data_IF_120170605028
#
_entry.id   IF_120170605028
#
_cell.length_a   1.000
_cell.length_b   1.000
_cell.length_c   1.000
_cell.angle_alpha   90.00
_cell.angle_beta   90.00
_cell.angle_gamma   90.00
#
_symmetry.space_group_name_H-M   'P 1'
#
loop_
_entity.id
_entity.type
_entity.pdbx_description
1 polymer ?
#
# COMPACT_ATOMS: atom_id res chain seq x y z
N UNK A 1 7.26 22.02 -18.50
CA UNK A 1 6.09 21.06 -17.54
C UNK A 1 5.86 21.89 -16.36
N UNK A 2 6.90 21.44 -15.72
CA UNK A 2 6.76 22.03 -14.05
C UNK A 2 8.22 22.53 -13.35
N UNK A 3 7.92 23.86 -13.36
CA UNK A 3 9.05 25.39 -12.95
C UNK A 3 9.41 25.04 -11.86
N UNK A 4 10.79 24.54 -11.59
CA UNK A 4 11.36 24.65 -9.95
C UNK A 4 11.22 23.20 -9.48
N UNK A 5 10.80 22.26 -10.36
CA UNK A 5 10.77 20.61 -9.94
C UNK A 5 12.34 20.46 -9.76
N UNK A 6 12.50 19.72 -8.67
CA UNK A 6 13.65 19.10 -7.75
C UNK A 6 13.83 17.12 -7.86
N UNK A 7 14.68 17.44 -8.79
CA UNK A 7 14.62 15.53 -9.12
C UNK A 7 15.61 14.57 -8.13
N UNK A 8 14.84 13.83 -7.64
CA UNK A 8 15.36 12.94 -6.35
C UNK A 8 15.10 11.74 -7.33
N UNK A 9 15.77 10.37 -6.45
CA UNK A 9 16.00 9.48 -7.35
C UNK A 9 14.84 8.68 -6.85
N UNK A 10 14.12 8.75 -6.30
CA UNK A 10 12.68 7.98 -6.29
C UNK A 10 12.01 8.55 -7.59
N UNK A 11 12.08 9.98 -8.33
CA UNK A 11 11.65 10.00 -9.64
C UNK A 11 11.84 9.15 -10.48
N UNK A 12 13.01 8.90 -10.67
CA UNK A 12 14.16 8.35 -11.91
C UNK A 12 13.07 6.77 -11.51
N UNK A 13 13.06 6.24 -10.30
CA UNK A 13 12.54 4.73 -10.27
C UNK A 13 11.42 4.69 -10.62
N UNK A 14 10.38 5.52 -10.30
CA UNK A 14 9.01 5.71 -10.42
C UNK A 14 9.29 5.87 -12.20
N UNK A 15 9.85 6.69 -12.45
CA UNK A 15 9.56 6.47 -14.10
C UNK A 15 10.00 5.38 -14.67
N UNK A 16 10.96 4.87 -14.63
CA UNK A 16 11.35 3.71 -14.97
C UNK A 16 10.15 2.40 -14.71
N UNK A 17 9.46 2.28 -13.77
CA UNK A 17 8.51 1.48 -13.67
C UNK A 17 7.20 1.86 -14.37
N UNK A 18 7.02 3.04 -14.90
CA UNK A 18 5.99 3.63 -16.05
C UNK A 18 6.09 3.26 -17.36
N UNK A 19 7.63 3.44 -17.45
CA UNK A 19 8.20 2.85 -19.14
C UNK A 19 7.80 1.73 -19.10
N UNK A 20 7.92 0.66 -17.94
CA UNK A 20 7.77 -0.74 -18.07
C UNK A 20 5.87 -0.68 -17.62
N UNK A 21 5.57 0.28 -17.64
CA UNK A 21 3.86 -0.42 -17.92
C UNK A 21 3.49 -0.14 -18.72
N UNK A 22 4.17 1.05 -19.93
CA UNK A 22 3.75 1.54 -21.27
C UNK A 22 4.41 0.60 -21.43
N UNK A 23 4.99 -0.35 -21.64
CA UNK A 23 5.69 -1.45 -22.62
C UNK A 23 5.16 -2.54 -21.89
N UNK A 24 4.19 -2.47 -21.25
CA UNK A 24 3.32 -3.76 -20.85
C UNK A 24 4.35 -4.81 -20.69
N UNK A 25 5.25 -4.78 -20.03
CA UNK A 25 5.96 -5.39 -18.90
C UNK A 25 5.76 -5.32 -17.79
N UNK A 26 5.37 -4.50 -16.86
CA UNK A 26 4.24 -4.33 -15.80
C UNK A 26 2.92 -4.27 -16.33
N UNK A 27 1.68 -5.37 -15.46
CA UNK A 27 0.70 -5.25 -15.70
C UNK A 27 -0.14 -4.08 -14.00
N UNK A 28 0.67 -4.70 -13.31
CA UNK A 28 0.29 -4.77 -11.76
C UNK A 28 1.23 -3.63 -10.96
N UNK A 29 1.31 -2.59 -10.83
CA UNK A 29 2.24 -1.79 -10.12
C UNK A 29 1.74 -1.10 -8.62
N UNK A 30 2.43 -1.32 -7.98
CA UNK A 30 1.82 -0.40 -6.46
C UNK A 30 3.08 0.36 -6.30
N UNK A 31 2.95 1.82 -5.90
CA UNK A 31 4.04 2.81 -5.04
C UNK A 31 3.23 3.19 -4.15
N UNK A 32 4.23 3.13 -3.20
CA UNK A 32 3.92 3.07 -1.85
C UNK A 32 5.10 4.58 -1.63
N UNK A 33 4.68 5.81 -0.84
CA UNK A 33 5.43 6.94 -0.93
C UNK A 33 4.61 7.98 -0.04
N UNK A 34 5.48 8.66 0.97
CA UNK A 34 5.13 9.67 2.29
C UNK A 34 4.51 10.70 1.27
N UNK A 35 3.67 11.42 2.16
CA UNK A 35 3.01 12.51 2.23
C UNK A 35 3.88 13.81 1.41
N UNK A 36 3.23 14.46 0.51
CA UNK A 36 4.26 15.50 0.02
C UNK A 36 5.90 15.12 -1.33
N UNK A 37 5.45 13.40 -1.64
CA UNK A 37 7.05 13.47 -1.69
C UNK A 37 6.47 12.66 -3.60
N UNK A 38 5.37 13.98 -3.98
CA UNK A 38 5.18 13.61 -5.34
C UNK A 38 4.43 12.67 -5.90
N UNK A 39 4.13 11.33 -5.53
CA UNK A 39 3.43 10.51 -5.88
C UNK A 39 2.61 10.55 -6.94
N UNK A 40 1.23 11.57 -6.51
CA UNK A 40 -0.13 12.04 -7.62
C UNK A 40 0.11 12.82 -8.30
N UNK A 41 1.29 13.84 -8.34
CA UNK A 41 1.92 14.16 -9.23
C UNK A 41 2.49 13.87 -10.69
N UNK A 42 3.29 12.35 -10.34
CA UNK A 42 3.51 11.07 -11.05
C UNK A 42 2.46 10.50 -11.93
N UNK A 43 1.90 9.98 -10.69
CA UNK A 43 0.58 9.04 -11.53
C UNK A 43 -0.23 9.73 -11.73
N UNK A 44 -0.67 10.75 -11.38
CA UNK A 44 -2.10 10.89 -11.60
C UNK A 44 -2.11 12.41 -12.30
N UNK A 45 -1.28 12.68 -13.14
CA UNK A 45 -0.87 14.21 -13.33
C UNK A 45 -0.18 13.45 -14.61
N UNK A 46 1.64 13.44 -14.26
CA UNK A 46 2.35 13.22 -15.68
C UNK A 46 2.06 12.38 -16.55
N UNK A 47 1.77 10.87 -15.75
CA UNK A 47 1.82 9.69 -16.35
C UNK A 47 0.64 9.62 -17.32
N UNK A 48 -0.81 9.63 -17.09
CA UNK A 48 -1.38 9.42 -17.75
C UNK A 48 -1.64 10.68 -19.36
N UNK A 49 -0.92 11.55 -18.73
CA UNK A 49 -0.42 12.61 -20.07
C UNK A 49 0.36 12.30 -21.01
N UNK A 50 1.63 11.69 -20.51
CA UNK A 50 2.58 11.23 -21.13
C UNK A 50 1.96 9.71 -21.91
N UNK A 51 1.35 9.07 -21.50
CA UNK A 51 0.99 7.83 -21.78
C UNK A 51 0.23 7.84 -22.66
N UNK A 52 -1.20 8.72 -22.93
CA UNK A 52 -1.77 8.97 -23.75
C UNK A 52 -1.21 9.58 -25.07
N UNK A 53 0.23 10.23 -24.52
CA UNK A 53 0.78 10.76 -25.80
C UNK A 53 1.68 9.73 -26.93
N UNK A 54 1.79 8.54 -25.98
CA UNK A 54 2.22 7.33 -26.82
C UNK A 54 1.43 6.74 -27.35
N UNK A 55 0.23 6.43 -26.42
CA UNK A 55 -1.17 5.61 -26.85
C UNK A 55 -2.23 6.37 -27.03
N UNK A 56 -2.44 7.00 -28.08
CA UNK A 56 -3.83 7.69 -28.26
C UNK A 56 -5.05 7.35 -27.43
N UNK A 57 -5.38 6.00 -28.15
CA UNK A 57 -6.60 5.42 -27.77
C UNK A 57 -6.57 4.93 -26.49
N UNK A 58 -5.99 4.93 -25.76
CA UNK A 58 -5.83 4.36 -24.55
C UNK A 58 -7.11 5.06 -23.62
N UNK A 59 -7.96 3.97 -23.17
CA UNK A 59 -8.81 4.46 -21.97
C UNK A 59 -8.61 4.33 -20.44
N UNK A 60 -8.38 5.50 -19.79
CA UNK A 60 -7.54 5.63 -18.42
C UNK A 60 -8.70 5.89 -17.41
N UNK A 61 -9.34 4.93 -16.54
CA UNK A 61 -9.83 5.38 -15.05
C UNK A 61 -9.17 5.80 -14.40
N UNK A 62 -9.71 6.75 -13.52
CA UNK A 62 -8.21 7.35 -12.16
C UNK A 62 -9.52 7.46 -11.39
N UNK A 63 -9.21 6.81 -10.27
CA UNK A 63 -9.66 6.98 -8.96
C UNK A 63 -9.25 7.63 -7.78
N UNK A 64 -9.73 8.30 -6.85
CA UNK A 64 -8.61 8.79 -5.48
C UNK A 64 -10.28 8.71 -4.60
N UNK A 65 -9.43 9.29 -3.47
CA UNK A 65 -10.67 9.07 -2.23
C UNK A 65 -11.87 9.63 -2.39
N UNK A 66 -11.90 10.90 -3.63
CA UNK A 66 -13.33 11.86 -3.40
C UNK A 66 -13.28 11.82 -4.98
N UNK A 67 -14.59 11.90 -5.58
CA UNK A 67 -14.50 12.81 -6.77
C UNK A 67 -14.27 13.81 -7.36
N UNK A 68 -14.32 14.72 -6.44
CA UNK A 68 -13.13 16.24 -6.81
C UNK A 68 -11.89 15.74 -6.86
N UNK A 69 -11.21 15.25 -6.40
CA UNK A 69 -9.94 15.46 -6.11
C UNK A 69 -9.36 14.59 -7.46
N UNK A 70 -10.16 13.67 -8.03
CA UNK A 70 -9.70 12.79 -9.28
C UNK A 70 -10.32 13.45 -10.41
N UNK A 71 -11.62 14.80 -10.25
CA UNK A 71 -11.60 15.53 -11.55
C UNK A 71 -10.36 16.96 -11.21
N UNK A 72 -10.15 17.47 -10.65
CA UNK A 72 -8.99 18.24 -10.08
C UNK A 72 -7.73 17.76 -11.19
N UNK A 73 -7.54 16.01 -11.03
CA UNK A 73 -6.52 15.62 -11.64
C UNK A 73 -6.85 15.51 -13.14
N UNK A 74 -7.91 15.35 -13.79
CA UNK A 74 -8.53 15.29 -14.80
C UNK A 74 -8.42 16.64 -15.19
N UNK A 75 -9.06 17.57 -15.17
CA UNK A 75 -8.37 18.89 -15.40
C UNK A 75 -7.04 19.22 -16.14
N UNK A 76 -6.29 18.79 -14.67
CA UNK A 76 -4.51 19.39 -15.14
C UNK A 76 -4.01 18.47 -16.18
N UNK A 77 -4.61 17.02 -16.35
CA UNK A 77 -4.47 16.13 -17.55
C UNK A 77 -4.33 16.38 -18.64
N UNK A 78 -5.73 17.22 -18.72
CA UNK A 78 -6.48 18.08 -19.90
C UNK A 78 -5.69 19.06 -20.26
N UNK A 79 -5.83 20.04 -19.37
CA UNK A 79 -4.56 21.16 -19.90
C UNK A 79 -3.59 20.75 -20.10
N UNK A 80 -2.70 19.75 -19.25
CA UNK A 80 -1.39 19.99 -19.79
C UNK A 80 -1.85 18.96 -21.46
N UNK A 81 -2.28 18.51 -21.92
CA UNK A 81 -2.57 17.92 -23.46
C UNK A 81 -2.63 19.55 -24.13
N UNK A 82 -3.20 20.09 -23.54
CA UNK A 82 -3.72 20.87 -24.70
C UNK A 82 -2.73 22.47 -24.71
N UNK A 83 -1.26 22.44 -23.68
CA UNK A 83 -0.31 22.71 -23.95
C UNK A 83 0.51 22.88 -25.25
N UNK A 84 1.00 23.88 -25.33
CA UNK A 84 2.18 24.21 -26.09
C UNK A 84 3.13 23.13 -26.46
N UNK A 85 3.65 22.88 -25.10
CA UNK A 85 4.34 22.33 -24.97
C UNK A 85 4.48 20.80 -25.39
N UNK A 86 3.14 20.38 -24.83
CA UNK A 86 2.47 18.92 -24.74
C UNK A 86 2.47 18.76 -26.47
N UNK A 87 1.85 19.69 -27.14
CA UNK A 87 2.32 19.50 -28.72
C UNK A 87 2.96 19.44 -29.40
N UNK A 88 4.08 20.22 -29.03
CA UNK A 88 5.63 20.56 -29.49
C UNK A 88 6.14 18.24 -29.46
N UNK A 89 5.81 18.12 -28.40
CA UNK A 89 6.26 16.81 -28.46
C UNK A 89 5.54 15.67 -28.84
N UNK A 90 4.26 15.62 -28.72
CA UNK A 90 3.07 15.06 -29.10
C UNK A 90 2.60 15.30 -30.36
N UNK A 91 2.97 15.84 -31.46
CA UNK A 91 2.10 16.66 -32.61
C UNK A 91 0.98 16.20 -33.11
N UNK A 92 0.42 14.95 -33.47
CA UNK A 92 -0.26 14.68 -33.38
C UNK A 92 -1.75 14.31 -32.37
N UNK A 93 -1.41 14.40 -31.12
CA UNK A 93 -2.53 14.25 -29.93
C UNK A 93 -3.19 15.26 -29.56
N UNK A 94 -4.53 15.32 -30.06
CA UNK A 94 -5.24 16.56 -29.51
C UNK A 94 -6.16 16.35 -28.81
N UNK A 95 -7.22 16.94 -28.15
CA UNK A 95 -8.53 16.96 -27.70
C UNK A 95 -9.26 16.60 -28.32
N UNK A 96 -10.49 15.92 -28.29
CA UNK A 96 -11.53 15.80 -28.85
C UNK A 96 -12.14 17.08 -28.67
N UNK A 97 -12.76 17.55 -29.65
CA UNK A 97 -13.73 18.85 -29.54
C UNK A 97 -15.16 19.12 -28.85
N UNK A 98 -15.79 17.53 -28.62
CA UNK A 98 -16.91 17.52 -28.58
C UNK A 98 -16.87 17.28 -26.86
N UNK A 99 -15.66 16.82 -25.68
CA UNK A 99 -15.95 16.25 -24.62
C UNK A 99 -14.22 16.85 -24.26
N UNK A 100 -14.76 18.11 -22.86
CA UNK A 100 -13.68 18.42 -22.60
C UNK A 100 -14.22 19.04 -21.23
N UNK A 101 -15.36 17.96 -20.35
CA UNK A 101 -15.26 17.89 -19.24
C UNK A 101 -14.34 18.13 -18.36
N UNK A 102 -14.12 18.54 -16.90
CA UNK A 102 -13.09 18.15 -15.87
C UNK A 102 -12.52 16.76 -15.21
N UNK A 103 -13.80 15.87 -15.26
CA UNK A 103 -13.25 14.52 -15.17
C UNK A 103 -13.36 13.50 -16.07
N UNK A 104 -13.86 13.71 -17.39
CA UNK A 104 -14.17 12.87 -18.67
C UNK A 104 -13.87 14.05 -20.15
N UNK A 105 -13.25 13.39 -20.74
CA UNK A 105 -12.75 14.00 -21.73
C UNK A 105 -11.82 12.70 -22.93
N UNK A 106 -11.74 12.86 -23.98
CA UNK A 106 -11.31 12.26 -24.78
C UNK A 106 -10.09 12.46 -25.85
N UNK A 107 -9.41 11.69 -26.27
CA UNK A 107 -8.61 12.34 -27.72
C UNK A 107 -8.86 11.71 -28.67
N UNK A 108 -8.45 12.79 -29.84
CA UNK A 108 -8.48 12.73 -31.20
C UNK A 108 -8.14 11.24 -32.10
N UNK A 109 -8.01 10.70 -31.09
CA UNK A 109 -7.72 8.90 -31.63
C UNK A 109 -8.87 7.88 -31.06
N UNK A 110 -9.87 8.34 -30.10
CA UNK A 110 -10.89 7.90 -29.19
C UNK A 110 -10.49 7.18 -27.76
N UNK A 111 -9.03 7.20 -27.27
CA UNK A 111 -9.13 7.44 -25.98
C UNK A 111 -10.01 8.05 -24.99
N UNK A 112 -10.12 7.57 -24.16
CA UNK A 112 -10.95 8.12 -22.65
C UNK A 112 -10.39 8.61 -21.54
N UNK A 113 -10.67 9.46 -20.88
CA UNK A 113 -10.22 10.03 -19.29
C UNK A 113 -10.94 10.18 -18.51
N UNK A 114 -11.60 9.21 -17.57
CA UNK A 114 -12.83 9.14 -16.80
C UNK A 114 -12.17 9.12 -15.57
N UNK A 115 -12.59 10.07 -14.18
CA UNK A 115 -12.53 10.61 -13.05
C UNK A 115 -12.96 9.58 -12.25
N UNK A 116 -12.87 9.17 -10.64
CA UNK A 116 -14.38 8.84 -9.99
C UNK A 116 -13.61 9.20 -8.59
N UNK A 117 -14.41 9.12 -7.75
CA UNK A 117 -14.23 8.81 -6.29
C UNK A 117 -14.58 7.41 -6.01
N UNK A 118 -13.93 6.95 -4.88
CA UNK A 118 -13.92 5.46 -4.22
C UNK A 118 -15.52 5.65 -4.21
N UNK A 119 -16.06 4.69 -3.90
CA UNK A 119 -17.78 4.03 -4.39
C UNK A 119 -18.37 5.01 -5.88
N UNK A 120 -17.54 5.89 -6.18
CA UNK A 120 -18.18 6.19 -7.20
C UNK A 120 -18.81 5.39 -8.37
N UNK A 121 -20.06 5.57 -9.52
CA UNK A 121 -20.04 5.04 -10.50
C UNK A 121 -19.53 4.61 -11.43
N UNK A 122 -18.49 3.67 -11.82
CA UNK A 122 -17.94 3.46 -13.00
C UNK A 122 -18.80 2.31 -13.83
N UNK A 123 -19.70 1.88 -13.78
CA UNK A 123 -20.50 0.90 -14.54
C UNK A 123 -20.56 0.78 -16.03
N UNK A 124 -20.17 0.53 -16.82
CA UNK A 124 -20.56 0.55 -18.25
C UNK A 124 -19.15 1.08 -19.03
N UNK A 125 -17.94 1.24 -17.84
CA UNK A 125 -16.55 1.72 -18.33
C UNK A 125 -15.92 0.64 -18.63
N UNK A 126 -14.97 0.50 -19.56
CA UNK A 126 -14.05 -0.24 -19.96
C UNK A 126 -12.87 0.36 -19.95
N UNK A 127 -11.60 -0.08 -19.04
CA UNK A 127 -10.15 0.40 -18.89
C UNK A 127 -8.97 -0.25 -19.29
N UNK A 128 -8.08 0.63 -20.70
CA UNK A 128 -6.50 -0.58 -20.56
C UNK A 128 -6.15 0.49 -19.83
N UNK A 129 -5.74 1.52 -18.96
CA UNK A 129 -5.32 1.84 -17.95
C UNK A 129 -5.90 2.37 -16.52
N UNK A 130 -5.79 1.67 -15.48
CA UNK A 130 -6.65 1.85 -14.49
C UNK A 130 -5.47 2.86 -13.24
N UNK A 131 -5.52 4.26 -12.56
CA UNK A 131 -5.35 4.79 -11.82
C UNK A 131 -5.94 4.45 -10.44
N UNK A 132 -5.37 4.76 -9.05
CA UNK A 132 -5.60 4.34 -8.28
C UNK A 132 -5.07 5.19 -7.05
N UNK A 133 -5.18 6.13 -6.64
CA UNK A 133 -4.36 7.09 -6.08
C UNK A 133 -5.22 7.81 -4.96
N UNK A 134 -3.97 7.25 -3.69
CA UNK A 134 -4.69 7.59 -2.62
C UNK A 134 -6.23 7.08 -2.24
N UNK A 135 -6.75 6.05 -2.41
CA UNK A 135 -8.05 5.60 -2.22
C UNK A 135 -8.42 5.74 -0.77
N UNK A 136 -8.12 6.00 0.46
CA UNK A 136 -8.13 6.15 1.54
C UNK A 136 -7.97 7.92 2.29
N UNK A 137 -8.81 8.44 3.00
CA UNK A 137 -8.73 9.33 3.56
C UNK A 137 -8.31 9.14 4.71
N UNK A 138 -7.64 10.05 5.83
CA UNK A 138 -7.07 10.06 7.04
C UNK A 138 -8.43 9.55 7.90
N UNK A 139 -9.97 9.73 7.65
CA UNK A 139 -10.84 9.05 8.60
C UNK A 139 -10.94 7.87 8.63
N UNK A 140 -11.05 7.71 7.24
CA UNK A 140 -11.08 5.84 7.06
C UNK A 140 -9.73 5.20 6.96
N UNK A 141 -8.48 5.60 7.76
CA UNK A 141 -7.44 5.22 7.98
C UNK A 141 -7.83 4.58 9.68
N UNK A 142 -8.81 5.17 10.31
CA UNK A 142 -9.13 5.21 11.73
C UNK A 142 -10.83 4.23 11.83
N UNK A 143 -11.10 3.39 10.48
CA UNK A 143 -12.32 2.33 10.45
C UNK A 143 -11.79 1.80 9.91
N UNK A 144 -11.90 0.28 10.46
CA UNK A 144 -12.13 -1.11 9.79
C UNK A 144 -12.94 -1.15 8.35
N UNK A 145 -14.24 -0.81 8.89
CA UNK A 145 -15.03 -0.56 8.44
C UNK A 145 -14.56 -0.19 6.52
N UNK A 146 -14.11 0.97 6.91
CA UNK A 146 -13.71 1.94 5.43
C UNK A 146 -12.80 1.00 4.63
N UNK A 147 -11.58 0.02 5.39
CA UNK A 147 -11.04 -0.23 4.65
C UNK A 147 -11.91 -1.28 4.10
N UNK A 148 -12.03 -2.00 4.90
CA UNK A 148 -12.88 -3.74 3.92
C UNK A 148 -14.12 -2.84 2.73
N UNK A 149 -14.36 -1.51 2.79
CA UNK A 149 -15.21 -1.56 1.87
C UNK A 149 -14.74 -0.95 0.73
N UNK A 150 -13.22 -0.32 0.77
CA UNK A 150 -12.39 0.17 -0.16
C UNK A 150 -11.90 -1.21 -1.02
N UNK A 151 -11.48 -2.05 0.12
CA UNK A 151 -11.08 -3.42 -0.42
C UNK A 151 -12.45 -3.94 -2.01
N UNK A 152 -13.45 -3.87 -0.83
CA UNK A 152 -14.52 -4.82 -1.85
C UNK A 152 -15.22 -4.07 -3.24
N UNK A 153 -14.84 -2.23 -2.40
CA UNK A 153 -15.34 -1.94 -4.14
C UNK A 153 -14.32 -1.99 -4.95
N UNK A 154 -12.83 -1.88 -4.76
CA UNK A 154 -11.85 -2.08 -5.39
C UNK A 154 -12.05 -3.61 -6.54
N UNK A 155 -12.75 -4.69 -5.50
CA UNK A 155 -12.76 -6.26 -6.30
C UNK A 155 -13.75 -6.04 -7.20
N UNK A 156 -14.78 -5.67 -6.45
CA UNK A 156 -16.19 -5.51 -7.24
C UNK A 156 -16.74 -4.85 -8.66
N UNK A 157 -16.15 -3.69 -8.09
CA UNK A 157 -16.18 -2.27 -9.36
C UNK A 157 -14.51 -2.05 -10.18
N UNK A 158 -13.86 -1.20 -9.78
CA UNK A 158 -12.34 -1.01 -10.59
C UNK A 158 -12.14 -2.37 -11.38
N UNK A 159 -11.55 -3.36 -10.94
CA UNK A 159 -10.78 -4.21 -10.98
C UNK A 159 -11.86 -5.18 -12.30
N UNK A 160 -13.17 -4.95 -12.15
CA UNK A 160 -13.54 -5.68 -13.16
C UNK A 160 -13.84 -4.71 -14.33
N UNK A 161 -13.42 -3.92 -14.49
CA UNK A 161 -13.47 -2.86 -15.55
C UNK A 161 -12.55 -2.73 -16.35
N UNK A 162 -11.48 -3.71 -15.76
CA UNK A 162 -9.82 -4.03 -16.56
C UNK A 162 -10.10 -4.91 -17.99
N UNK A 163 -9.64 -3.60 -18.91
CA UNK A 163 -9.99 -4.76 -20.42
C UNK A 163 -8.73 -5.69 -20.19
N UNK A 164 -8.92 -6.73 -21.07
CA UNK A 164 -8.01 -8.18 -21.33
C UNK A 164 -6.20 -6.87 -21.89
N UNK A 165 -5.59 -7.70 -20.79
CA UNK A 165 -4.18 -6.97 -21.13
C UNK A 165 -4.24 -5.56 -20.68
N UNK A 166 -5.10 -5.15 -19.52
CA UNK A 166 -4.73 -3.77 -19.21
C UNK A 166 -4.01 -3.88 -17.68
N UNK A 167 -3.66 -2.38 -17.39
CA UNK A 167 -2.51 -2.41 -16.33
C UNK A 167 -3.52 -1.40 -15.34
N UNK A 168 -3.30 -1.82 -13.81
CA UNK A 168 -3.40 -1.10 -13.00
C UNK A 168 -2.13 -0.82 -12.25
N UNK A 169 -2.12 0.61 -11.91
CA UNK A 169 -1.23 1.37 -10.77
C UNK A 169 -1.67 2.19 -10.11
N UNK A 170 -1.75 1.48 -8.58
CA UNK A 170 -2.06 1.82 -7.32
C UNK A 170 -1.02 2.83 -6.57
N UNK A 171 -1.13 4.46 -6.49
CA UNK A 171 -0.61 4.93 -5.58
C UNK A 171 -0.83 5.00 -4.36
N UNK A 172 0.21 4.67 -3.18
CA UNK A 172 -0.81 5.53 -1.77
C UNK A 172 0.67 5.86 -0.83
N UNK A 173 -0.22 6.64 0.15
CA UNK A 173 0.61 6.58 1.64
C UNK A 173 -0.20 5.43 2.27
N UNK A 174 0.85 4.72 3.02
CA UNK A 174 0.22 3.29 4.00
C UNK A 174 -0.31 4.09 4.92
N UNK A 175 -1.72 3.44 5.65
CA UNK A 175 -2.35 3.92 6.04
C UNK A 175 -2.18 2.77 7.80
N UNK A 176 -2.12 1.29 7.29
CA UNK A 176 -2.32 0.06 7.97
C UNK A 176 -2.41 -0.76 7.17
N UNK A 177 -2.03 -2.44 7.88
CA UNK A 177 -1.46 -3.41 7.07
C UNK A 177 -2.80 -3.88 6.22
N UNK A 178 -3.97 -3.32 6.71
CA UNK A 178 -5.36 -3.72 6.04
C UNK A 178 -6.04 -2.39 5.27
N UNK A 179 -4.62 -1.54 4.68
CA UNK A 179 -5.32 -0.62 3.75
C UNK A 179 -5.23 -1.36 2.44
N UNK A 180 -5.69 -0.79 1.61
CA UNK A 180 -5.98 -1.22 0.05
C UNK A 180 -4.25 -2.14 -0.53
N UNK A 181 -3.45 -1.29 -0.37
CA UNK A 181 -1.92 -2.40 -0.66
C UNK A 181 -1.88 -3.37 0.47
N UNK A 182 -2.17 -3.26 1.71
CA UNK A 182 -1.69 -4.44 2.16
C UNK A 182 -2.86 -5.47 1.61
N UNK A 183 -4.13 -5.48 1.50
CA UNK A 183 -5.16 -6.73 0.96
C UNK A 183 -4.53 -6.62 -0.38
N UNK A 184 -4.38 -5.83 -1.61
CA UNK A 184 -3.29 -6.58 -2.72
C UNK A 184 -2.40 -7.46 -2.56
N UNK A 185 -1.10 -7.01 -1.75
CA UNK A 185 0.15 -7.82 -1.25
C UNK A 185 -0.38 -9.02 -1.04
N UNK A 186 -1.41 -8.65 -0.07
CA UNK A 186 -1.99 -10.22 0.91
C UNK A 186 -2.50 -11.22 -0.28
N UNK A 187 -3.16 -10.93 -1.29
CA UNK A 187 -3.85 -11.49 -2.35
C UNK A 187 -2.85 -12.02 -3.15
N UNK A 188 -1.74 -11.61 -3.22
CA UNK A 188 -0.51 -11.84 -3.79
C UNK A 188 -0.35 -13.69 -3.51
N UNK A 189 -0.48 -14.08 -2.47
CA UNK A 189 -0.27 -15.27 -2.06
C UNK A 189 -1.19 -16.67 -2.95
N UNK A 190 -2.23 -15.82 -3.42
CA UNK A 190 -2.76 -17.20 -4.13
C UNK A 190 -1.86 -17.19 -5.17
N UNK A 191 -2.13 -18.52 -5.91
CA UNK A 191 -1.33 -18.82 -6.77
C UNK A 191 -1.75 -18.21 -8.24
N UNK A 192 -3.21 -17.91 -8.52
CA UNK A 192 -3.76 -17.73 -9.42
C UNK A 192 -4.31 -16.12 -9.31
N UNK A 193 -3.67 -15.03 -8.07
CA UNK A 193 -3.85 -13.67 -7.97
C UNK A 193 -3.02 -12.80 -9.00
N UNK A 194 -3.38 -12.06 -9.33
CA UNK A 194 -2.85 -10.41 -9.77
C UNK A 194 -1.07 -10.70 -9.22
N UNK A 195 -0.66 -10.74 -9.52
CA UNK A 195 1.01 -10.47 -9.43
C UNK A 195 1.63 -8.93 -8.92
N UNK A 196 1.70 -8.24 -8.07
CA UNK A 196 2.16 -6.85 -8.46
C UNK A 196 3.73 -6.65 -8.03
N UNK A 197 4.26 -5.99 -9.09
CA UNK A 197 5.46 -4.90 -8.65
C UNK A 197 4.90 -3.68 -7.78
N UNK A 198 6.27 -4.44 -6.61
CA UNK A 198 5.42 -3.41 -5.16
C UNK A 198 6.93 -2.85 -5.18
N UNK A 199 7.32 -1.06 -5.54
CA UNK A 199 7.78 -0.49 -4.97
C UNK A 199 7.58 0.61 -3.66
N UNK A 200 8.35 0.79 -3.24
CA UNK A 200 8.33 1.47 -1.86
C UNK A 200 9.26 2.41 -1.02
N UNK A 201 8.91 3.82 -0.66
CA UNK A 201 10.07 4.49 -0.62
C UNK A 201 9.77 5.35 0.81
N UNK A 202 10.51 4.77 1.86
CA UNK A 202 10.17 5.44 3.08
C UNK A 202 11.17 6.86 2.91
N UNK A 203 10.47 8.08 4.20
CA UNK A 203 10.98 9.24 3.83
C UNK A 203 11.99 9.09 4.65
N UNK A 204 12.62 8.44 5.56
CA UNK A 204 14.28 7.99 5.81
C UNK A 204 14.77 6.77 5.44
N UNK A 205 16.17 7.23 4.68
CA UNK A 205 16.34 5.11 4.29
C UNK A 205 16.72 4.63 5.78
N UNK A 206 17.75 3.42 5.25
CA UNK A 206 18.00 2.81 5.98
C UNK A 206 19.60 3.48 6.52
N UNK A 207 20.08 4.02 5.24
CA UNK A 207 21.25 5.03 5.27
C UNK A 207 21.23 5.92 6.35
N UNK A 208 19.92 6.10 7.05
CA UNK A 208 19.78 7.34 8.03
C UNK A 208 19.32 8.72 6.85
N UNK A 209 19.63 8.70 5.72
CA UNK A 209 19.66 10.03 4.64
C UNK A 209 17.94 10.14 4.51
N UNK A 210 17.15 11.51 4.52
CA UNK A 210 16.15 11.46 3.24
C UNK A 210 15.60 10.37 1.79
N UNK A 211 15.07 10.09 1.61
CA UNK A 211 14.60 9.37 0.33
C UNK A 211 15.04 10.68 -0.81
N UNK A 212 15.02 12.32 -0.43
CA UNK A 212 14.81 13.05 -1.37
C UNK A 212 15.71 14.34 -0.53
N UNK A 213 16.79 14.40 -0.36
CA UNK A 213 17.46 15.12 0.18
C UNK A 213 17.53 16.36 -0.16
N UNK A 214 17.91 16.82 -1.57
CA UNK A 214 17.34 17.98 -2.01
C UNK A 214 16.30 18.72 -1.78
N UNK A 215 15.23 18.20 -1.40
CA UNK A 215 13.72 18.87 -0.44
C UNK A 215 13.71 18.36 0.86
N UNK A 216 13.73 17.36 0.91
CA UNK A 216 13.49 17.38 2.75
C UNK A 216 14.55 17.23 3.12
N UNK A 217 15.03 17.70 4.65
CA UNK A 217 16.27 18.04 5.56
C UNK A 217 15.53 17.29 6.59
N UNK A 218 16.68 16.26 6.69
CA UNK A 218 16.40 15.19 7.90
C UNK A 218 15.68 16.16 9.45
N UNK A 219 16.34 17.16 9.66
CA UNK A 219 15.83 18.03 10.74
C UNK A 219 14.10 17.95 10.72
N UNK A 220 14.04 18.18 9.28
CA UNK A 220 12.52 18.34 9.03
C UNK A 220 11.67 16.97 9.41
N UNK A 221 12.26 15.91 8.62
CA UNK A 221 11.80 14.70 8.66
C UNK A 221 11.81 14.34 10.17
N UNK A 222 12.62 14.84 11.11
CA UNK A 222 12.66 14.19 12.78
C UNK A 222 11.41 15.22 13.45
N UNK A 223 11.53 16.70 12.87
CA UNK A 223 10.41 17.27 13.52
C UNK A 223 9.02 16.96 12.99
N UNK A 224 8.46 16.24 12.21
CA UNK A 224 7.29 15.96 11.91
C UNK A 224 7.11 14.37 12.64
N UNK A 225 8.71 13.55 12.15
CA UNK A 225 7.98 12.41 13.51
C UNK A 225 7.95 12.62 14.68
N UNK A 226 8.35 13.36 15.18
CA UNK A 226 8.49 14.49 17.16
C UNK A 226 6.89 14.58 17.28
N UNK A 227 6.24 14.96 16.02
CA UNK A 227 4.71 15.42 15.77
C UNK A 227 3.80 14.03 15.91
N UNK A 228 3.97 13.24 15.79
CA UNK A 228 3.23 12.04 15.15
C UNK A 228 3.49 10.98 16.03
N UNK A 229 2.60 10.06 16.42
CA UNK A 229 3.05 8.86 17.37
C UNK A 229 3.85 7.40 16.34
N UNK A 230 4.44 6.76 17.06
CA UNK A 230 5.40 6.09 16.06
C UNK A 230 4.88 5.35 15.23
N UNK A 231 3.69 4.75 15.51
CA UNK A 231 2.50 3.64 14.56
C UNK A 231 2.39 4.59 13.60
N UNK A 232 1.99 5.89 13.70
CA UNK A 232 1.28 7.06 12.35
C UNK A 232 2.88 7.02 11.58
N UNK A 233 3.40 7.14 11.87
CA UNK A 233 5.10 7.74 11.45
C UNK A 233 5.75 6.43 10.55
N UNK A 234 5.42 5.54 11.58
CA UNK A 234 5.78 3.50 10.68
C UNK A 234 4.84 3.92 9.34
N UNK A 235 3.79 4.13 9.79
CA UNK A 235 3.12 3.77 8.74
C UNK A 235 2.64 4.51 7.27
N UNK A 236 2.82 5.95 7.58
CA UNK A 236 2.54 6.91 6.63
C UNK A 236 3.94 7.59 6.35
N UNK A 237 5.46 7.51 6.67
CA UNK A 237 6.31 8.36 6.52
C UNK A 237 7.25 7.50 5.96
N UNK A 238 7.26 6.03 7.17
CA UNK A 238 8.19 4.90 6.59
C UNK A 238 7.57 3.87 5.54
N UNK A 239 6.61 3.83 5.03
CA UNK A 239 5.77 2.76 4.26
C UNK A 239 5.59 1.77 4.89
N UNK A 240 5.82 1.67 6.61
CA UNK A 240 5.89 -0.22 7.03
C UNK A 240 4.76 0.27 8.20
N UNK A 241 3.13 0.04 7.79
CA UNK A 241 2.48 -0.16 9.16
C UNK A 241 2.51 -1.12 9.85
N UNK A 242 2.60 -1.03 10.90
CA UNK A 242 2.81 -2.12 12.04
C UNK A 242 0.89 -2.32 12.59
N UNK A 243 0.59 -3.45 12.52
CA UNK A 243 -0.49 -4.44 13.38
C UNK A 243 -0.45 -3.10 14.77
N UNK A 244 -1.70 -2.95 15.42
CA UNK A 244 -2.25 -2.11 16.35
C UNK A 244 -2.04 -3.28 17.57
N UNK A 245 -2.02 -4.75 17.08
CA UNK A 245 -1.58 -5.72 18.33
C UNK A 245 0.25 -5.65 18.55
N UNK A 246 0.58 -5.50 17.55
CA UNK A 246 2.49 -5.14 17.26
C UNK A 246 2.89 -4.50 18.20
N UNK A 247 2.17 -3.35 18.41
CA UNK A 247 3.10 -2.00 19.16
C UNK A 247 2.77 -2.69 20.99
N UNK A 248 2.50 -3.25 21.26
CA UNK A 248 2.44 -3.60 22.61
C UNK A 248 3.76 -4.26 23.60
N UNK A 249 4.43 -5.34 22.43
CA UNK A 249 5.43 -5.87 22.62
C UNK A 249 6.16 -5.52 21.66
N UNK A 250 7.20 -4.83 21.54
CA UNK A 250 8.50 -4.24 20.52
C UNK A 250 9.16 -4.99 20.46
N UNK A 251 9.88 -5.36 18.92
CA UNK A 251 10.42 -6.10 18.58
C UNK A 251 12.16 -5.94 19.37
N UNK A 252 12.39 -5.17 19.39
CA UNK A 252 13.81 -4.62 20.17
C UNK A 252 14.43 -5.06 21.37
N UNK A 253 13.07 -5.41 22.04
CA UNK A 253 12.70 -6.09 23.30
C UNK A 253 13.16 -7.30 23.66
N UNK A 254 13.05 -8.26 22.36
CA UNK A 254 13.62 -9.73 22.44
C UNK A 254 14.86 -9.46 21.95
N UNK A 255 15.33 -10.49 22.93
CA UNK A 255 16.79 -10.91 22.95
C UNK A 255 16.91 -12.57 22.43
N UNK A 256 17.70 -12.64 21.09
CA UNK A 256 17.81 -14.03 21.07
C UNK A 256 18.90 -15.30 22.14
N UNK A 257 18.55 -16.38 22.15
CA UNK A 257 19.18 -17.39 23.11
C UNK A 257 19.65 -18.17 22.13
N UNK A 258 21.25 -18.92 21.99
CA UNK A 258 21.38 -19.64 21.83
C UNK A 258 21.27 -20.47 22.93
N UNK A 259 21.05 -22.43 22.44
CA UNK A 259 20.24 -23.22 22.91
C UNK A 259 21.39 -23.75 23.84
N UNK A 260 22.60 -23.18 23.71
CA UNK A 260 23.65 -23.95 24.25
C UNK A 260 23.63 -23.61 25.44
N UNK A 261 23.84 -22.20 25.90
CA UNK A 261 23.51 -20.81 26.64
C UNK A 261 22.54 -20.92 27.22
N UNK A 262 21.34 -21.95 27.43
CA UNK A 262 19.95 -21.84 28.19
C UNK A 262 20.28 -21.69 29.13
N UNK A 263 19.56 -20.78 30.11
CA UNK A 263 19.63 -20.39 31.78
C UNK A 263 18.87 -21.53 32.47
N UNK A 264 19.50 -21.97 33.47
CA UNK A 264 18.87 -22.84 34.62
C UNK A 264 17.21 -22.08 34.47
N UNK A 265 16.28 -23.11 34.93
CA UNK A 265 14.48 -22.64 34.65
C UNK A 265 14.20 -22.76 35.92
N UNK A 266 13.75 -21.51 36.60
CA UNK A 266 13.09 -21.97 37.94
C UNK A 266 12.11 -22.94 37.72
N UNK A 267 10.86 -22.18 36.46
CA UNK A 267 10.01 -23.28 36.45
C UNK A 267 8.86 -22.86 34.46
N UNK A 268 8.42 -23.50 34.49
CA UNK A 268 7.28 -23.30 32.83
C UNK A 268 6.41 -22.90 33.22
N UNK A 269 5.63 -21.93 32.43
CA UNK A 269 4.45 -21.49 32.13
C UNK A 269 3.79 -21.51 30.93
N UNK A 270 3.01 -22.31 30.68
CA UNK A 270 2.38 -22.25 29.08
C UNK A 270 1.34 -21.20 29.11
N UNK A 271 0.42 -20.74 28.54
CA UNK A 271 -0.23 -19.66 28.56
C UNK A 271 -1.16 -20.45 26.78
N UNK A 272 -2.63 -19.73 27.13
CA UNK A 272 -3.30 -20.50 25.97
C UNK A 272 -4.15 -19.34 25.83
N UNK A 273 -4.59 -18.90 24.52
CA UNK A 273 -5.12 -17.70 23.58
C UNK A 273 -6.43 -19.13 22.98
N UNK A 274 -7.58 -19.14 23.09
CA UNK A 274 -7.80 -20.08 22.31
C UNK A 274 -9.18 -19.33 21.77
N UNK A 275 -9.16 -19.92 20.10
CA UNK A 275 -10.34 -19.86 19.38
C UNK A 275 -11.19 -20.77 19.08
N UNK A 276 -12.08 -21.05 18.98
CA UNK A 276 -13.56 -21.86 18.92
C UNK A 276 -13.72 -22.81 18.01
N UNK A 277 -13.54 -22.15 16.55
CA UNK A 277 -13.97 -22.16 15.30
C UNK A 277 -12.52 -22.82 14.41
N UNK A 278 -12.47 -24.03 13.33
CA UNK A 278 -11.50 -23.56 12.37
C UNK A 278 -11.93 -23.34 11.27
N UNK A 279 -13.09 -22.44 11.40
CA UNK A 279 -13.31 -21.41 10.02
C UNK A 279 -12.39 -20.89 9.73
N UNK A 280 -12.01 -20.66 8.19
CA UNK A 280 -11.20 -19.47 7.63
C UNK A 280 -11.52 -18.59 8.18
N UNK A 281 -12.23 -17.98 8.34
CA UNK A 281 -12.82 -16.44 9.03
C UNK A 281 -12.07 -16.39 10.67
N UNK A 282 -11.82 -17.49 11.07
CA UNK A 282 -12.20 -17.44 12.37
C UNK A 282 -10.24 -17.16 13.11
N UNK A 283 -10.39 -16.58 14.52
CA UNK A 283 -9.18 -16.35 15.01
C UNK A 283 -8.33 -17.61 15.08
N UNK A 284 -7.21 -17.51 14.85
CA UNK A 284 -6.29 -18.48 15.33
C UNK A 284 -5.95 -18.83 17.20
N UNK A 285 -6.07 -20.42 17.60
CA UNK A 285 -5.76 -20.39 18.74
C UNK A 285 -4.07 -20.61 18.80
N UNK A 286 -3.52 -19.80 20.24
CA UNK A 286 -1.90 -19.84 19.97
C UNK A 286 -1.40 -20.65 21.77
N UNK A 287 -0.66 -21.68 21.85
CA UNK A 287 -0.20 -21.88 22.93
C UNK A 287 1.35 -21.71 23.16
N UNK A 288 1.60 -20.88 23.81
CA UNK A 288 3.44 -20.43 24.37
C UNK A 288 3.48 -21.16 24.93
N UNK A 289 4.61 -21.32 25.50
CA UNK A 289 5.41 -22.52 26.22
C UNK A 289 6.62 -21.50 26.83
N UNK A 290 6.56 -21.41 27.83
CA UNK A 290 7.60 -19.95 28.68
C UNK A 290 8.76 -20.63 29.93
N UNK A 291 9.74 -20.31 29.49
CA UNK A 291 10.84 -20.66 30.76
C UNK A 291 10.97 -19.19 31.82
N UNK A 292 10.56 -18.96 32.56
CA UNK A 292 11.22 -18.37 33.60
C UNK A 292 12.28 -18.32 34.73
N UNK A 293 13.64 -17.15 34.96
CA UNK A 293 14.34 -17.82 35.25
C UNK A 293 14.97 -16.11 35.97
N UNK A 294 16.02 -16.46 36.74
CA UNK A 294 16.07 -15.49 37.94
C UNK A 294 17.79 -15.48 37.41
N UNK A 295 18.20 -14.10 36.84
CA UNK A 295 19.69 -13.38 36.49
C UNK A 295 20.22 -13.40 38.13
N UNK A 296 19.77 -12.36 38.42
CA UNK A 296 20.03 -11.86 39.50
C UNK A 296 19.41 -12.08 41.16
N UNK A 297 18.76 -13.23 41.17
CA UNK A 297 17.86 -13.99 42.25
C UNK A 297 16.18 -13.60 42.35
N UNK A 298 15.98 -11.90 41.89
CA UNK A 298 15.45 -10.53 42.32
C UNK A 298 13.88 -10.55 40.98
N UNK A 299 15.11 -10.43 39.58
CA UNK A 299 14.53 -9.93 38.70
C UNK A 299 13.65 -11.16 37.61
N UNK A 300 12.30 -11.53 37.79
CA UNK A 300 11.94 -12.16 36.67
C UNK A 300 12.10 -11.98 35.24
N UNK A 301 12.91 -12.85 34.49
CA UNK A 301 13.01 -12.75 32.79
C UNK A 301 12.35 -13.85 32.04
N UNK A 302 12.12 -14.25 31.18
CA UNK A 302 11.24 -14.91 30.23
C UNK A 302 11.68 -15.35 29.40
N UNK A 303 12.29 -16.75 28.95
CA UNK A 303 12.43 -17.19 27.72
C UNK A 303 11.28 -17.59 26.65
N UNK A 304 11.19 -17.65 25.40
CA UNK A 304 9.95 -18.50 24.46
C UNK A 304 10.46 -19.93 24.38
N UNK A 305 9.92 -20.95 24.90
CA UNK A 305 10.41 -22.23 24.12
C UNK A 305 9.79 -22.71 23.69
N UNK A 306 8.80 -22.44 23.59
CA UNK A 306 7.76 -23.31 22.18
C UNK A 306 6.87 -22.33 21.65
N UNK A 307 6.37 -22.49 20.68
CA UNK A 307 4.76 -21.69 20.24
C UNK A 307 4.26 -22.65 19.25
N UNK A 308 2.94 -22.91 19.48
CA UNK A 308 1.75 -23.33 18.55
C UNK A 308 0.94 -22.32 18.49
N UNK A 309 0.88 -22.54 17.24
CA UNK A 309 0.22 -21.24 16.06
C UNK A 309 -0.80 -21.84 15.16
N UNK A 310 -2.70 -22.52 15.47
CA UNK A 310 -3.16 -22.85 14.07
C UNK A 310 -4.66 -22.63 14.73
N UNK A 311 -5.06 -22.52 13.58
CA UNK A 311 -6.82 -23.05 13.92
C UNK A 311 -7.42 -24.39 14.15
N UNK A 312 -7.60 -24.60 15.27
CA UNK A 312 -8.07 -26.08 16.01
C UNK A 312 -9.25 -26.16 16.35
N UNK A 313 -10.34 -27.55 16.22
CA UNK A 313 -11.18 -27.66 16.73
C UNK A 313 -10.84 -27.73 18.15
N UNK A 314 -12.56 -27.65 18.91
CA UNK A 314 -11.44 -28.03 20.46
C UNK A 314 -11.39 -29.18 20.50
N UNK A 315 -11.70 -30.79 20.39
CA UNK A 315 -10.92 -31.62 20.63
C UNK A 315 -9.39 -32.17 19.74
N UNK A 316 -9.30 -31.54 18.75
CA UNK A 316 -7.38 -31.36 18.85
C UNK A 316 -7.12 -30.19 19.29
N UNK A 317 -7.82 -29.25 19.38
CA UNK A 317 -6.80 -27.97 20.36
C UNK A 317 -6.59 -28.91 22.15
N UNK A 318 -7.39 -29.28 22.57
CA UNK A 318 -7.27 -30.39 23.88
C UNK A 318 -6.25 -31.73 23.80
N UNK A 319 -6.60 -32.45 22.71
CA UNK A 319 -4.67 -32.82 22.41
C UNK A 319 -3.21 -31.95 22.25
N UNK A 320 -3.54 -31.32 21.29
CA UNK A 320 -2.43 -30.29 21.25
C UNK A 320 -1.86 -29.93 23.03
N UNK A 321 -2.78 -29.38 23.68
CA UNK A 321 -2.81 -29.39 25.02
C UNK A 321 -2.07 -29.94 26.00
N UNK A 322 -2.60 -31.17 25.92
CA UNK A 322 -2.34 -32.45 26.37
C UNK A 322 -0.81 -33.04 25.97
N UNK A 323 -0.30 -32.80 24.94
CA UNK A 323 0.60 -33.02 24.39
C UNK A 323 1.92 -32.13 24.64
N UNK A 324 1.08 -30.69 24.66
CA UNK A 324 2.67 -30.06 25.16
C UNK A 324 2.86 -29.69 26.64
N UNK A 325 1.67 -30.89 27.61
CA UNK A 325 2.25 -30.19 29.43
C UNK A 325 2.83 -31.91 29.13
N UNK A 326 3.20 -32.17 28.99
CA UNK A 326 3.81 -34.13 29.27
C UNK A 326 5.73 -33.12 28.48
#
# INVERSE_FOLDING_TARGET
VWPGFVEGEHHIRIGEKFEKVLSGEIKRLIVNMPPRHTKSEFASYLFPAWLMGHKPQTKIIQTTHTAELSYRFGRKVRNLMDSEEYKAVFNEVRLSQDSKAAGRWETNYGGEYFGAGVGGAITGRGADLLIIDDPHSEQDALSQTAMDNAWEWYTSGPRQRLQPGGSIVCVMTRWSEKDLTGNLIRAMGEVKADQWDVIEFPAILPSSKPVWPNYWKLEELEAVKASLSEQKWQAQWQQNPTGEEGAIIKREWWNEWDRKDMPMLSHIIQSYDTAFTKKETGDYSAITTWGVFYPDEVTPNIILLDLVKDRFEFPELKKIAIDQYK
#
